data_IF_679714651432
#
_entry.id   IF_679714651432
#
_cell.length_a   1.000
_cell.length_b   1.000
_cell.length_c   1.000
_cell.angle_alpha   90.00
_cell.angle_beta   90.00
_cell.angle_gamma   90.00
#
_symmetry.space_group_name_H-M   'P 1'
#
loop_
_entity.id
_entity.type
_entity.pdbx_description
1 polymer ?
#
# COMPACT_ATOMS: atom_id res chain seq x y z
N UNK A 1 -3.74 -8.33 -3.15
CA UNK A 1 -2.92 -7.18 -3.14
C UNK A 1 -3.69 -6.26 -3.57
N UNK A 2 -4.06 -4.59 -2.83
CA UNK A 2 -4.75 -3.70 -3.36
C UNK A 2 -4.95 -3.57 -4.27
N UNK A 3 -3.16 -3.53 -5.50
CA UNK A 3 -3.63 -3.31 -6.69
C UNK A 3 -4.36 -4.58 -7.98
N UNK A 4 -4.59 -5.63 -7.53
CA UNK A 4 -5.39 -6.37 -7.84
C UNK A 4 -6.71 -5.66 -7.74
N UNK A 5 -7.37 -6.02 -6.57
CA UNK A 5 -8.49 -5.86 -6.15
C UNK A 5 -9.10 -4.60 -7.04
N UNK A 6 -8.15 -3.68 -6.80
CA UNK A 6 -9.17 -2.20 -7.84
C UNK A 6 -9.08 -2.53 -8.83
N UNK A 7 -8.74 -3.69 -9.96
CA UNK A 7 -8.48 -3.67 -10.96
C UNK A 7 -9.72 -4.73 -11.08
N UNK A 8 -10.14 -5.68 -10.30
CA UNK A 8 -11.62 -5.92 -10.28
C UNK A 8 -12.76 -5.35 -9.37
N UNK A 9 -12.70 -4.27 -8.96
CA UNK A 9 -13.73 -3.04 -8.32
C UNK A 9 -13.84 -2.38 -9.89
N UNK A 10 -13.02 -2.35 -10.74
CA UNK A 10 -12.86 -1.65 -11.64
C UNK A 10 -13.72 -2.59 -13.34
N UNK A 11 -13.49 -3.83 -13.07
CA UNK A 11 -13.69 -4.42 -13.98
C UNK A 11 -13.20 -4.25 -15.45
N UNK A 12 -12.00 -3.93 -15.25
CA UNK A 12 -10.93 -3.47 -16.36
C UNK A 12 -9.84 -4.94 -16.17
N UNK A 13 -9.79 -5.19 -17.86
CA UNK A 13 -8.98 -6.08 -18.25
C UNK A 13 -7.49 -6.26 -17.77
N UNK A 14 -6.60 -7.13 -17.47
CA UNK A 14 -5.55 -7.20 -16.74
C UNK A 14 -4.65 -9.01 -16.78
N UNK A 15 -3.39 -8.72 -16.96
CA UNK A 15 -2.70 -9.88 -17.41
C UNK A 15 -1.79 -9.89 -15.73
N UNK A 16 -2.23 -10.90 -14.82
CA UNK A 16 -1.79 -11.23 -13.60
C UNK A 16 -0.15 -11.80 -13.94
N UNK A 17 1.19 -11.37 -13.91
CA UNK A 17 1.89 -12.19 -13.74
C UNK A 17 2.35 -12.21 -12.23
N UNK A 18 2.56 -13.65 -11.65
CA UNK A 18 2.71 -14.27 -10.14
C UNK A 18 4.30 -14.09 -10.17
N UNK A 19 4.74 -13.06 -9.01
CA UNK A 19 6.01 -13.48 -8.81
C UNK A 19 6.30 -14.10 -6.95
N UNK A 20 6.32 -15.45 -7.39
CA UNK A 20 6.83 -16.31 -6.21
C UNK A 20 7.70 -16.05 -5.00
N UNK A 21 7.50 -15.11 -4.29
CA UNK A 21 8.69 -14.33 -2.96
C UNK A 21 9.51 -15.20 -2.41
N UNK A 22 9.03 -16.62 -2.17
CA UNK A 22 9.64 -17.86 -1.37
C UNK A 22 10.62 -18.17 -2.11
N UNK A 23 10.39 -18.09 -3.57
CA UNK A 23 11.57 -18.29 -4.63
C UNK A 23 12.32 -17.27 -4.94
N UNK A 24 12.32 -15.95 -4.23
CA UNK A 24 12.82 -14.97 -4.26
C UNK A 24 13.10 -14.36 -6.22
N UNK A 25 11.77 -14.55 -6.93
CA UNK A 25 12.01 -14.32 -8.05
C UNK A 25 11.82 -12.49 -8.18
N UNK A 26 11.18 -12.22 -7.21
CA UNK A 26 11.43 -10.62 -6.87
C UNK A 26 12.78 -10.21 -7.30
N UNK A 27 13.68 -10.68 -7.09
CA UNK A 27 15.40 -10.53 -6.91
C UNK A 27 15.67 -11.07 -8.56
N UNK A 28 14.97 -11.70 -9.36
CA UNK A 28 15.99 -12.25 -10.62
C UNK A 28 16.22 -11.28 -11.65
N UNK A 29 17.56 -11.21 -11.73
CA UNK A 29 17.84 -10.13 -13.04
C UNK A 29 16.58 -9.82 -14.35
N UNK A 30 15.61 -10.34 -14.17
CA UNK A 30 14.62 -10.53 -15.30
C UNK A 30 13.18 -9.94 -14.71
N UNK A 31 13.24 -9.83 -13.50
CA UNK A 31 12.64 -9.10 -12.63
C UNK A 31 13.29 -7.38 -12.12
N UNK A 32 14.06 -7.22 -11.92
CA UNK A 32 15.03 -6.17 -11.63
C UNK A 32 15.51 -4.85 -12.50
N UNK A 33 15.33 -5.54 -14.17
CA UNK A 33 15.61 -5.03 -14.55
C UNK A 33 13.76 -4.33 -15.00
N UNK A 34 12.58 -4.94 -14.79
CA UNK A 34 11.54 -4.22 -14.62
C UNK A 34 11.45 -3.14 -13.56
N UNK A 35 11.74 -3.72 -12.22
CA UNK A 35 11.94 -2.67 -11.31
C UNK A 35 13.06 -3.23 -10.18
N UNK A 36 14.03 -1.83 -10.20
CA UNK A 36 15.42 -2.02 -9.39
C UNK A 36 14.82 -2.20 -7.83
N UNK A 37 14.06 -1.54 -7.25
CA UNK A 37 13.85 -2.04 -5.87
C UNK A 37 13.77 -3.82 -5.46
N UNK A 38 13.38 -4.38 -6.59
CA UNK A 38 13.00 -6.13 -6.09
C UNK A 38 11.95 -6.16 -5.52
N UNK A 39 10.78 -5.01 -5.43
CA UNK A 39 10.02 -5.38 -4.65
C UNK A 39 8.05 -5.48 -5.74
N UNK A 40 7.92 -5.92 -4.96
CA UNK A 40 5.80 -6.55 -5.67
C UNK A 40 4.80 -5.15 -5.06
N UNK A 41 3.91 -4.80 -5.57
CA UNK A 41 3.67 -4.99 -7.46
C UNK A 41 3.66 -3.83 -7.69
N UNK A 42 4.54 -4.17 -9.03
CA UNK A 42 4.59 -3.60 -10.33
C UNK A 42 3.91 -3.53 -11.34
N UNK A 43 3.28 -2.32 -11.73
CA UNK A 43 2.75 -2.19 -13.41
C UNK A 43 2.97 -1.85 -14.51
N UNK A 44 2.73 -2.58 -15.84
CA UNK A 44 3.53 -1.93 -17.14
C UNK A 44 2.28 -1.71 -17.61
N UNK A 45 1.66 -0.74 -18.10
CA UNK A 45 1.04 -0.02 -18.74
C UNK A 45 1.68 0.70 -19.72
N UNK A 46 1.19 0.23 -21.18
CA UNK A 46 1.69 0.81 -22.69
C UNK A 46 3.17 1.16 -22.31
N UNK A 47 3.94 0.51 -22.14
CA UNK A 47 5.33 0.16 -22.14
C UNK A 47 5.84 1.24 -20.82
N UNK A 48 5.11 1.77 -19.87
CA UNK A 48 5.31 2.46 -18.71
C UNK A 48 5.54 0.95 -17.33
N UNK A 49 6.80 1.65 -16.77
CA UNK A 49 6.89 1.04 -15.60
C UNK A 49 5.98 1.60 -14.29
N UNK A 50 5.53 1.66 -13.62
CA UNK A 50 5.00 1.68 -12.32
C UNK A 50 4.96 1.12 -11.02
N UNK A 51 6.05 1.48 -10.20
CA UNK A 51 6.12 0.81 -8.96
C UNK A 51 5.54 1.78 -7.92
N UNK A 52 5.85 1.19 -6.74
CA UNK A 52 4.73 1.66 -5.25
C UNK A 52 3.31 1.66 -5.49
N UNK A 53 2.65 0.64 -4.33
CA UNK A 53 1.32 0.52 -4.53
C UNK A 53 -0.07 1.16 -4.59
N UNK A 54 0.59 2.54 -3.84
CA UNK A 54 0.00 3.66 -3.83
C UNK A 54 0.37 4.50 -4.76
N UNK A 55 1.28 4.70 -5.59
CA UNK A 55 1.49 5.26 -6.45
C UNK A 55 0.36 4.72 -7.71
N UNK A 56 0.58 3.16 -7.95
CA UNK A 56 0.22 2.27 -8.58
C UNK A 56 -1.23 2.30 -8.90
N UNK A 57 -2.23 2.77 -7.22
CA UNK A 57 -3.92 3.10 -7.08
C UNK A 57 -3.97 4.30 -7.77
N UNK A 58 -3.14 5.41 -6.91
CA UNK A 58 -3.34 6.77 -7.51
C UNK A 58 -3.50 6.98 -9.37
N UNK A 59 -2.26 6.37 -10.00
CA UNK A 59 -2.36 5.92 -11.31
C UNK A 59 -3.88 5.59 -11.75
N UNK A 60 -3.83 4.24 -11.53
CA UNK A 60 -5.42 3.53 -12.03
C UNK A 60 -6.11 4.86 -11.53
N UNK A 61 -6.61 4.95 -10.71
CA UNK A 61 -8.08 5.59 -10.54
C UNK A 61 -8.21 7.51 -11.35
N UNK A 62 -6.63 7.66 -11.75
CA UNK A 62 -6.80 9.25 -12.12
C UNK A 62 -7.02 8.50 -13.75
N UNK A 63 -7.21 7.16 -13.90
CA UNK A 63 -7.58 6.87 -15.81
C UNK A 63 -9.58 7.02 -15.32
N UNK A 64 -9.77 6.54 -14.32
CA UNK A 64 -11.31 6.16 -14.16
C UNK A 64 -11.87 6.94 -13.23
N UNK A 65 -11.66 8.55 -13.50
CA UNK A 65 -12.46 9.67 -12.58
C UNK A 65 -14.16 9.39 -11.75
N UNK A 66 -14.78 8.35 -13.50
CA UNK A 66 -15.82 8.25 -12.66
C UNK A 66 -16.49 7.11 -11.68
N UNK A 67 -15.42 6.42 -11.39
CA UNK A 67 -15.49 5.20 -10.57
C UNK A 67 -16.16 5.08 -9.23
N UNK A 68 -15.80 6.94 -8.61
CA UNK A 68 -16.26 7.19 -7.48
C UNK A 68 -14.54 6.63 -6.53
N UNK A 69 -14.32 6.09 -6.88
CA UNK A 69 -13.04 5.30 -5.46
C UNK A 69 -11.74 6.40 -5.14
N UNK A 70 -12.47 7.80 -5.56
CA UNK A 70 -11.44 8.54 -4.84
C UNK A 70 -12.32 10.01 -5.15
N UNK A 71 -12.30 10.36 -3.60
CA UNK A 71 -12.75 12.15 -4.04
C UNK A 71 -11.94 13.23 -5.25
N UNK A 72 -12.86 13.92 -5.35
CA UNK A 72 -13.21 14.93 -6.49
C UNK A 72 -11.53 15.78 -6.72
N UNK A 73 -10.81 15.78 -7.04
CA UNK A 73 -9.89 16.70 -6.94
C UNK A 73 -9.91 18.29 -6.42
N UNK A 74 -10.84 18.59 -6.66
CA UNK A 74 -11.38 20.17 -5.99
C UNK A 74 -11.40 20.22 -4.73
N UNK A 75 -12.25 18.59 -4.22
CA UNK A 75 -13.22 18.84 -3.15
C UNK A 75 -11.98 18.48 -1.71
N UNK A 76 -12.50 19.33 -0.75
CA UNK A 76 -11.58 19.28 0.67
C UNK A 76 -11.43 17.60 1.06
N UNK A 77 -12.11 17.03 0.41
CA UNK A 77 -11.73 15.61 1.15
C UNK A 77 -10.47 14.73 0.41
N UNK A 78 -9.96 15.34 -0.70
CA UNK A 78 -8.82 15.12 -1.50
C UNK A 78 -7.31 14.89 -0.38
N UNK A 79 -7.34 15.56 0.28
CA UNK A 79 -6.03 15.82 1.07
C UNK A 79 -5.81 14.44 2.07
N UNK A 80 -7.35 14.40 2.71
CA UNK A 80 -7.44 13.67 3.55
C UNK A 80 -7.07 12.12 2.75
N UNK A 81 -7.50 11.31 1.73
CA UNK A 81 -7.74 10.72 0.63
C UNK A 81 -5.83 10.53 0.20
N UNK A 82 -5.39 11.60 0.44
CA UNK A 82 -3.89 11.27 -0.05
C UNK A 82 -2.98 11.33 1.40
N UNK A 83 -3.34 12.15 2.42
CA UNK A 83 -2.93 11.74 3.94
C UNK A 83 -2.73 10.18 3.68
N UNK A 84 -3.82 9.86 4.21
CA UNK A 84 -4.05 7.90 4.55
C UNK A 84 -2.93 7.18 3.27
N UNK A 85 -3.39 7.08 2.30
CA UNK A 85 -2.74 6.45 1.28
C UNK A 85 -0.88 6.74 1.71
N UNK A 86 -0.50 8.07 1.48
CA UNK A 86 0.88 8.35 2.17
C UNK A 86 1.24 7.68 3.21
N UNK A 87 0.38 8.12 4.38
CA UNK A 87 0.72 7.61 6.11
C UNK A 87 0.80 6.13 6.27
N UNK A 88 -0.20 5.58 5.48
CA UNK A 88 0.00 4.38 5.29
C UNK A 88 1.08 3.66 4.80
N UNK A 89 1.71 4.07 3.17
CA UNK A 89 2.66 3.62 2.72
C UNK A 89 3.96 3.92 3.59
N UNK A 90 4.43 5.03 3.90
CA UNK A 90 5.59 5.73 4.97
C UNK A 90 5.47 5.27 6.40
N UNK A 91 4.26 4.81 6.93
CA UNK A 91 4.64 4.81 8.40
C UNK A 91 3.84 3.57 8.89
N UNK A 92 2.59 3.20 8.60
CA UNK A 92 1.96 1.93 9.01
C UNK A 92 2.85 1.13 8.51
N UNK A 93 2.71 0.76 6.94
CA UNK A 93 3.35 -0.36 5.97
C UNK A 93 4.87 -0.77 6.76
N UNK A 94 5.80 0.71 6.81
CA UNK A 94 7.29 0.46 7.27
C UNK A 94 6.99 -0.05 8.96
N UNK A 95 6.45 0.18 9.84
CA UNK A 95 6.18 -0.27 10.77
C UNK A 95 6.04 -2.24 10.80
N UNK A 96 5.30 -2.07 9.71
CA UNK A 96 4.75 -3.68 9.42
C UNK A 96 6.36 -4.58 9.31
N UNK A 97 6.71 -3.49 8.69
CA UNK A 97 7.98 -4.31 7.35
C UNK A 97 9.09 -4.54 8.58
N UNK A 98 9.48 -3.63 9.61
CA UNK A 98 10.27 -3.67 10.60
C UNK A 98 10.02 -4.75 11.79
N UNK A 99 8.24 -5.18 12.03
CA UNK A 99 8.01 -5.91 12.86
C UNK A 99 8.29 -7.63 12.01
N UNK A 100 7.93 -7.34 11.00
CA UNK A 100 7.97 -8.87 10.43
C UNK A 100 9.22 -9.04 9.61
N UNK A 101 10.53 -8.14 9.08
CA UNK A 101 11.50 -8.43 9.01
C UNK A 101 12.44 -7.37 9.37
N UNK A 102 12.62 -7.66 10.97
CA UNK A 102 13.86 -7.31 11.67
C UNK A 102 15.08 -7.46 11.33
N UNK A 103 15.49 -8.53 10.01
CA UNK A 103 16.76 -8.83 10.25
C UNK A 103 17.57 -7.58 9.07
N UNK A 104 16.38 -6.80 8.72
CA UNK A 104 16.78 -5.80 7.64
C UNK A 104 17.41 -4.68 8.21
N UNK A 105 17.09 -4.38 9.15
CA UNK A 105 17.56 -3.08 9.97
C UNK A 105 17.98 -3.25 11.33
N UNK A 106 18.64 -4.13 11.47
CA UNK A 106 20.49 -4.19 12.58
C UNK A 106 21.29 -5.63 11.68
N UNK A 107 22.46 -5.49 11.90
CA UNK A 107 23.36 -6.42 11.92
C UNK A 107 23.77 -7.85 12.78
N UNK A 108 23.54 -8.98 12.21
CA UNK A 108 23.84 -9.84 13.70
C UNK A 108 22.99 -10.16 14.57
N UNK A 109 22.81 -11.14 15.49
CA UNK A 109 21.53 -11.65 15.99
C UNK A 109 21.28 -10.93 17.47
N UNK A 110 22.01 -9.74 17.99
CA UNK A 110 21.74 -8.89 18.76
C UNK A 110 20.76 -7.73 18.44
N UNK A 111 19.60 -7.48 18.95
CA UNK A 111 18.86 -6.15 18.85
C UNK A 111 17.46 -6.61 17.96
N UNK A 112 17.13 -7.72 17.17
CA UNK A 112 16.16 -8.17 16.76
C UNK A 112 14.77 -7.94 17.34
N UNK A 113 14.47 -8.60 18.75
CA UNK A 113 13.69 -8.18 19.34
C UNK A 113 13.26 -6.26 19.80
N UNK A 114 14.52 -5.89 20.27
CA UNK A 114 14.36 -4.35 20.74
C UNK A 114 13.57 -3.86 19.63
N UNK A 115 14.16 -4.16 18.08
CA UNK A 115 13.23 -3.85 16.88
C UNK A 115 11.65 -4.33 16.66
N UNK A 116 11.67 -5.10 16.60
CA UNK A 116 9.95 -5.50 16.70
C UNK A 116 8.90 -5.12 17.96
N UNK A 117 9.62 -5.15 18.80
CA UNK A 117 9.16 -4.35 19.95
C UNK A 117 8.50 -2.79 19.81
N UNK A 118 9.77 -2.30 19.09
CA UNK A 118 9.68 -0.47 18.80
C UNK A 118 8.68 -0.16 17.71
N UNK A 119 8.77 -1.56 16.77
CA UNK A 119 7.65 -1.90 15.22
C UNK A 119 6.56 -2.04 16.12
N UNK A 120 6.22 -2.76 17.24
CA UNK A 120 5.06 -3.08 17.50
C UNK A 120 4.18 -1.87 18.84
N UNK A 121 5.26 -1.23 19.27
CA UNK A 121 4.54 0.54 19.93
C UNK A 121 3.99 1.23 19.10
N UNK A 122 4.79 0.84 17.59
CA UNK A 122 4.38 2.02 16.45
C UNK A 122 3.29 1.74 15.70
N UNK A 123 2.91 0.06 15.25
CA UNK A 123 1.73 -0.39 14.83
C UNK A 123 0.64 -0.28 15.70
N UNK A 124 0.83 -0.49 17.21
CA UNK A 124 -0.63 0.11 17.99
C UNK A 124 -0.74 1.58 17.96
N UNK A 125 -0.11 2.11 18.19
CA UNK A 125 -0.41 3.52 17.75
C UNK A 125 -1.07 3.51 16.65
N UNK A 126 -0.49 3.06 15.41
CA UNK A 126 -1.39 3.31 14.11
C UNK A 126 -3.06 2.74 13.85
N UNK A 127 -2.88 1.55 14.66
CA UNK A 127 -4.06 1.15 14.88
C UNK A 127 -4.78 2.14 15.49
N UNK A 128 -4.58 2.35 17.05
CA UNK A 128 -5.30 3.24 17.34
C UNK A 128 -5.92 4.37 17.07
N UNK A 129 -4.93 4.84 15.89
CA UNK A 129 -5.08 5.83 14.97
C UNK A 129 -6.50 5.92 14.01
N UNK A 130 -6.42 4.61 13.42
CA UNK A 130 -7.29 4.16 12.24
C UNK A 130 -8.75 3.68 12.91
N UNK A 131 -8.99 3.29 14.43
CA UNK A 131 -10.04 2.74 14.73
C UNK A 131 -10.62 4.41 15.00
N UNK A 132 -9.74 5.28 16.18
CA UNK A 132 -10.73 6.46 15.99
C UNK A 132 -11.07 7.10 14.65
N UNK A 133 -10.37 7.43 13.51
CA UNK A 133 -10.82 7.41 12.42
C UNK A 133 -11.97 7.13 11.94
N UNK A 134 -12.08 5.57 11.89
CA UNK A 134 -13.11 4.53 11.35
C UNK A 134 -14.70 5.10 12.51
N UNK A 135 -14.14 4.77 13.70
CA UNK A 135 -15.55 5.34 14.89
C UNK A 135 -15.55 6.60 14.79
N UNK A 136 -15.10 7.72 14.86
CA UNK A 136 -15.66 9.07 14.41
C UNK A 136 -16.12 9.50 13.25
N UNK A 137 -15.49 9.32 12.03
CA UNK A 137 -15.25 9.58 11.24
C UNK A 137 -15.90 8.81 9.86
N UNK A 138 -16.39 7.40 9.96
CA UNK A 138 -15.98 6.31 9.15
C UNK A 138 -17.76 6.49 8.54
N UNK A 139 -17.91 5.28 7.52
CA UNK A 139 -17.27 3.46 7.46
C UNK A 139 -15.88 3.69 7.16
N UNK A 140 -15.53 4.84 6.23
CA UNK A 140 -14.46 4.62 5.41
C UNK A 140 -13.58 5.51 5.82
N UNK A 141 -12.05 5.64 5.06
CA UNK A 141 -11.21 6.34 5.95
C UNK A 141 -11.62 8.06 5.24
N UNK A 142 -12.31 7.90 4.19
CA UNK A 142 -12.24 9.22 4.22
C UNK A 142 -13.95 9.64 3.96
N UNK A 143 -14.62 9.73 5.39
CA UNK A 143 -16.13 9.73 5.42
C UNK A 143 -16.86 8.43 5.50
N UNK A 144 -18.22 8.86 4.36
CA UNK A 144 -19.25 7.96 3.74
C UNK A 144 -18.62 7.41 2.23
N UNK A 145 -17.45 7.91 1.48
CA UNK A 145 -17.10 7.23 0.49
C UNK A 145 -16.09 6.45 0.78
N UNK A 146 -16.39 5.07 0.24
CA UNK A 146 -15.38 4.49 -0.18
C UNK A 146 -14.31 4.33 -1.11
N UNK A 147 -13.00 4.45 -0.95
CA UNK A 147 -12.22 4.76 -1.91
C UNK A 147 -10.71 3.87 -1.86
N UNK A 148 -10.15 4.26 -2.72
CA UNK A 148 -9.06 3.26 -3.15
C UNK A 148 -7.54 3.30 -1.85
N UNK A 149 -7.81 4.32 -0.97
CA UNK A 149 -7.02 4.52 0.60
C UNK A 149 -7.51 2.93 1.66
N UNK A 150 -8.95 2.56 0.84
CA UNK A 150 -9.37 1.65 1.85
C UNK A 150 -9.28 0.01 1.35
N UNK A 151 -8.83 0.08 0.18
CA UNK A 151 -8.56 -1.21 -0.78
C UNK A 151 -6.61 -1.02 0.15
N UNK A 152 -6.10 0.11 0.07
CA UNK A 152 -4.77 0.36 0.40
C UNK A 152 -4.72 -0.26 1.91
N UNK A 153 -5.38 0.14 2.74
CA UNK A 153 -6.07 -0.56 4.46
C UNK A 153 -5.47 -2.23 4.56
N UNK A 154 -7.28 -2.52 3.90
CA UNK A 154 -6.90 -3.40 3.87
C UNK A 154 -5.77 -4.52 3.04
N UNK A 155 -5.31 -3.88 2.77
CA UNK A 155 -3.97 -4.77 1.91
C UNK A 155 -2.67 -4.89 3.21
N UNK A 156 -2.45 -3.34 4.08
CA UNK A 156 -1.17 -3.16 4.84
C UNK A 156 -2.04 -4.05 6.45
N UNK A 157 -3.39 -3.73 6.45
CA UNK A 157 -4.05 -4.67 7.94
C UNK A 157 -3.89 -6.18 7.92
#
# INVERSE_FOLDING_TARGET
MATHAIFEELGVSYELIEIDLAKNMQKSPEYLAINPNGKVPTLVHEGRVIYESAAILLYVIDQYPESGLAPDIHSRARGLYYQYLFWMSSTLQEAANRWAHPEQYVSGDSNLQQVKDNANDMLTHCWGVLEKVLTNNGPWLVGEQLTAADFHLFMVA
#
